data_IF_724967521479
#
_entry.id   IF_724967521479
#
_cell.length_a   1.000
_cell.length_b   1.000
_cell.length_c   1.000
_cell.angle_alpha   90.00
_cell.angle_beta   90.00
_cell.angle_gamma   90.00
#
_symmetry.space_group_name_H-M   'P 1'
#
loop_
_entity.id
_entity.type
_entity.pdbx_description
1 polymer ?
#
# COMPACT_ATOMS: atom_id res chain seq x y z
N UNK A 1 -23.77 14.86 -3.93
CA UNK A 1 -23.39 14.01 -3.12
C UNK A 1 -22.24 15.18 -1.98
N UNK A 2 -22.46 14.29 -0.68
CA UNK A 2 -21.80 15.58 0.01
C UNK A 2 -20.17 14.25 -0.20
N UNK A 3 -18.96 14.93 -0.44
CA UNK A 3 -18.06 14.23 -0.41
C UNK A 3 -17.93 13.78 1.57
N UNK A 4 -17.81 12.39 1.73
CA UNK A 4 -17.32 12.13 3.41
C UNK A 4 -15.66 12.69 3.30
N UNK A 5 -15.68 12.67 4.32
CA UNK A 5 -14.71 13.28 5.37
C UNK A 5 -13.27 12.54 4.18
N UNK A 6 -12.15 13.33 3.74
CA UNK A 6 -11.09 12.45 3.39
C UNK A 6 -10.31 11.99 4.78
N UNK A 7 -10.91 12.54 5.71
CA UNK A 7 -9.45 12.10 7.00
C UNK A 7 -10.83 11.70 8.00
N UNK A 8 -10.07 10.49 8.48
CA UNK A 8 -10.53 9.76 9.35
C UNK A 8 -10.36 10.27 10.85
N UNK A 9 -11.27 10.88 12.05
CA UNK A 9 -10.82 11.78 12.77
C UNK A 9 -10.62 10.97 13.96
N UNK A 10 -10.74 9.18 13.88
CA UNK A 10 -11.07 8.58 14.74
C UNK A 10 -9.80 7.61 15.33
N UNK A 11 -8.88 7.20 14.08
CA UNK A 11 -7.70 6.60 14.30
C UNK A 11 -6.47 7.99 14.67
N UNK A 12 -5.64 6.78 15.40
CA UNK A 12 -4.16 7.00 16.12
C UNK A 12 -3.39 6.91 14.57
N UNK A 13 -2.14 7.49 15.04
CA UNK A 13 -1.08 7.31 13.77
C UNK A 13 -0.14 5.26 14.15
N UNK A 14 -0.55 5.11 14.92
CA UNK A 14 -0.67 3.64 15.34
C UNK A 14 -1.79 2.47 14.42
N UNK A 15 -3.20 2.80 14.70
CA UNK A 15 -3.92 2.41 14.23
C UNK A 15 -3.87 2.85 12.30
N UNK A 16 -3.43 3.63 11.70
CA UNK A 16 -3.25 4.55 10.46
C UNK A 16 -2.50 3.50 9.58
N UNK A 17 -1.02 3.08 10.65
CA UNK A 17 -0.11 2.41 9.99
C UNK A 17 -0.46 0.81 10.41
N UNK A 18 -1.03 0.28 11.63
CA UNK A 18 -1.55 -1.16 11.31
C UNK A 18 -2.62 -1.54 10.20
N UNK A 19 -3.29 -0.41 10.10
CA UNK A 19 -3.65 -0.56 8.89
C UNK A 19 -2.76 -0.65 7.40
N UNK A 20 -2.10 -0.20 7.43
CA UNK A 20 -1.18 0.00 6.20
C UNK A 20 -0.16 -1.16 6.02
N UNK A 21 0.05 -2.04 6.68
CA UNK A 21 0.99 -2.92 7.41
C UNK A 21 -0.05 -4.27 7.24
N UNK A 22 -0.81 -4.11 7.70
CA UNK A 22 -1.81 -5.80 7.24
C UNK A 22 -2.58 -5.60 5.87
N UNK A 23 -2.60 -4.51 5.62
CA UNK A 23 -2.89 -4.40 3.36
C UNK A 23 -1.72 -4.99 2.75
N UNK A 24 -0.46 -4.43 3.05
CA UNK A 24 0.66 -4.77 3.22
C UNK A 24 1.44 -6.40 2.91
N UNK A 25 0.62 -7.47 4.19
CA UNK A 25 0.67 -8.41 4.49
C UNK A 25 0.07 -9.03 3.51
N UNK A 26 -1.21 -8.62 3.38
CA UNK A 26 -2.34 -9.17 3.10
C UNK A 26 -1.97 -9.29 0.95
N UNK A 27 -0.93 -8.31 0.75
CA UNK A 27 -1.01 -7.74 -0.95
C UNK A 27 -0.28 -8.96 -1.28
N UNK A 28 1.05 -8.96 0.10
CA UNK A 28 2.18 -10.03 -0.72
C UNK A 28 1.69 -11.87 -0.54
N UNK A 29 0.58 -11.55 0.38
CA UNK A 29 0.19 -13.21 0.22
C UNK A 29 -0.09 -13.80 -1.84
N UNK A 30 -0.55 -12.65 -2.49
CA UNK A 30 -0.71 -12.91 -3.99
C UNK A 30 0.41 -13.27 -4.78
N UNK A 31 1.96 -13.31 -4.14
CA UNK A 31 2.97 -13.73 -4.60
C UNK A 31 3.15 -14.79 -4.23
N UNK A 32 3.57 -15.84 -5.05
CA UNK A 32 3.77 -17.79 -4.52
C UNK A 32 4.29 -17.81 -3.72
N UNK A 33 4.23 -18.65 -2.50
CA UNK A 33 5.35 -18.32 -1.95
C UNK A 33 6.56 -19.05 -2.38
N UNK A 34 6.58 -20.55 -2.79
CA UNK A 34 7.67 -20.87 -3.73
C UNK A 34 8.68 -20.14 -4.60
N UNK A 35 8.30 -19.26 -4.98
CA UNK A 35 8.98 -18.10 -5.08
C UNK A 35 9.61 -17.26 -4.91
N UNK A 36 9.19 -17.29 -3.55
CA UNK A 36 9.56 -15.95 -2.78
C UNK A 36 10.99 -16.87 -1.90
N UNK A 37 11.76 -15.75 -1.97
CA UNK A 37 12.86 -16.06 -0.95
C UNK A 37 13.20 -15.30 -0.08
N UNK A 38 12.71 -13.83 -0.02
CA UNK A 38 12.77 -13.33 1.40
C UNK A 38 11.36 -12.30 1.31
N UNK A 39 11.00 -11.14 2.22
CA UNK A 39 10.04 -10.85 2.46
C UNK A 39 10.73 -9.63 3.94
N UNK A 40 10.69 -8.43 3.20
CA UNK A 40 10.95 -7.07 3.78
C UNK A 40 9.85 -6.53 4.22
N UNK A 41 9.26 -6.34 5.37
CA UNK A 41 7.84 -5.81 5.45
C UNK A 41 8.94 -3.97 6.36
N UNK A 42 9.07 -3.33 5.93
CA UNK A 42 9.60 -1.99 6.99
C UNK A 42 8.74 -1.49 8.03
N UNK A 43 9.38 -1.76 9.32
CA UNK A 43 8.92 -0.97 10.47
C UNK A 43 8.56 0.18 10.61
N UNK A 44 9.17 1.15 9.87
CA UNK A 44 9.10 2.88 10.29
C UNK A 44 8.89 3.31 8.72
N UNK A 45 7.90 4.31 8.66
CA UNK A 45 7.67 5.11 7.41
C UNK A 45 8.08 6.67 7.90
N UNK A 46 7.25 7.52 7.11
CA UNK A 46 7.64 8.83 7.22
C UNK A 46 5.72 9.00 7.22
N UNK A 47 5.56 10.56 7.37
CA UNK A 47 4.06 10.94 7.24
C UNK A 47 4.07 11.41 5.96
N UNK A 48 3.34 11.10 4.88
CA UNK A 48 2.98 12.24 4.27
C UNK A 48 1.51 13.01 3.88
N UNK A 49 1.90 14.43 3.86
CA UNK A 49 0.20 15.12 3.92
C UNK A 49 -0.93 15.06 3.45
N UNK A 50 -2.36 14.91 3.86
CA UNK A 50 -3.66 15.00 3.39
C UNK A 50 -4.13 15.87 2.78
N UNK A 51 -4.84 16.67 2.68
CA UNK A 51 -5.88 17.41 3.10
C UNK A 51 -6.60 17.69 3.82
N UNK A 52 -6.51 18.46 4.70
CA UNK A 52 -7.20 18.90 5.86
C UNK A 52 -5.76 19.14 6.88
N UNK A 53 -6.65 20.20 8.13
CA UNK A 53 -5.81 20.72 9.10
C UNK A 53 -5.22 19.26 9.78
N UNK A 54 -3.49 19.41 9.79
CA UNK A 54 -3.15 18.71 10.49
C UNK A 54 -3.27 17.06 9.97
N UNK A 55 -3.53 17.04 8.86
CA UNK A 55 -4.09 15.22 8.40
C UNK A 55 -2.63 14.85 7.73
N UNK A 56 -2.94 13.94 8.16
CA UNK A 56 -1.89 12.81 7.30
C UNK A 56 -1.71 11.40 6.97
N UNK A 57 -1.02 10.88 6.24
CA UNK A 57 -0.82 9.09 5.95
C UNK A 57 0.43 9.19 6.56
N UNK A 58 0.07 7.46 7.02
CA UNK A 58 1.90 6.99 7.22
C UNK A 58 2.03 6.33 5.79
N UNK A 59 3.30 6.02 5.24
CA UNK A 59 3.60 5.66 4.22
C UNK A 59 4.45 4.31 4.68
N UNK A 60 4.27 3.23 3.90
CA UNK A 60 4.83 2.19 4.61
C UNK A 60 5.41 1.41 3.12
N UNK A 61 6.05 0.42 3.60
CA UNK A 61 6.71 -0.34 1.80
C UNK A 61 7.18 -1.72 2.45
N UNK A 62 6.93 -2.76 1.59
CA UNK A 62 7.19 -4.30 1.60
C UNK A 62 7.89 -4.60 0.37
N UNK A 63 8.83 -4.86 0.58
CA UNK A 63 9.91 -5.80 -0.65
C UNK A 63 9.92 -7.60 -0.52
N UNK A 64 9.20 -7.83 -1.69
CA UNK A 64 9.21 -8.92 -1.62
C UNK A 64 10.97 -9.55 -2.59
N UNK A 65 11.29 -10.60 -2.30
CA UNK A 65 12.45 -10.84 -3.22
C UNK A 65 12.40 -12.09 -3.95
N UNK A 66 12.45 -12.54 -5.27
CA UNK A 66 12.37 -13.94 -5.78
C UNK A 66 13.68 -14.40 -5.84
N UNK A 67 13.49 -15.97 -5.31
CA UNK A 67 14.56 -16.82 -5.69
C UNK A 67 15.20 -17.22 -6.92
N UNK A 68 14.41 -16.73 -8.02
CA UNK A 68 14.89 -16.51 -9.34
C UNK A 68 13.92 -15.28 -9.90
N UNK A 69 15.37 -14.42 -10.83
CA UNK A 69 14.23 -13.32 -11.63
C UNK A 69 13.30 -14.10 -12.55
N UNK A 70 12.55 -13.07 -12.94
CA UNK A 70 10.91 -13.29 -13.44
C UNK A 70 10.55 -14.45 -13.26
N UNK A 71 10.19 -14.53 -11.56
CA UNK A 71 9.35 -15.83 -11.23
C UNK A 71 7.74 -15.83 -11.42
N UNK A 72 7.38 -15.14 -11.63
CA UNK A 72 5.74 -14.50 -12.06
C UNK A 72 5.94 -14.20 -13.20
N UNK A 73 4.28 -14.32 -13.63
CA UNK A 73 3.72 -13.42 -14.52
C UNK A 73 2.96 -11.75 -13.78
N UNK A 74 3.44 -10.18 -13.91
CA UNK A 74 3.46 -9.70 -13.54
C UNK A 74 1.66 -9.35 -13.56
N UNK A 75 0.95 -9.10 -15.11
CA UNK A 75 0.12 -8.95 -15.48
C UNK A 75 -0.90 -9.66 -15.01
N UNK A 76 -0.51 -11.44 -14.80
CA UNK A 76 -1.36 -12.69 -14.32
C UNK A 76 -1.74 -11.61 -12.15
N UNK A 77 -0.51 -11.44 -12.07
CA UNK A 77 -0.46 -11.06 -10.88
C UNK A 77 -1.55 -9.71 -10.84
N UNK A 78 -1.66 -8.52 -11.37
CA UNK A 78 -1.98 -7.67 -11.28
C UNK A 78 -3.61 -7.91 -11.36
N UNK A 79 -4.04 -8.65 -12.72
CA UNK A 79 -5.67 -9.47 -12.68
C UNK A 79 -5.94 -9.88 -11.26
N UNK A 80 -5.15 -10.61 -11.28
CA UNK A 80 -5.72 -11.70 -9.47
C UNK A 80 -6.02 -10.70 -8.83
N UNK A 81 -5.13 -9.40 -8.13
CA UNK A 81 -5.24 -8.54 -7.64
C UNK A 81 -6.25 -8.02 -7.58
N UNK A 82 -6.64 -7.21 -9.01
CA UNK A 82 -7.75 -6.53 -9.72
C UNK A 82 -9.16 -7.22 -9.24
N UNK A 83 -9.41 -8.24 -9.77
CA UNK A 83 -10.34 -9.22 -9.22
C UNK A 83 -11.12 -9.68 -7.53
N UNK A 84 -9.96 -9.94 -7.05
CA UNK A 84 -9.91 -9.94 -5.32
C UNK A 84 -10.61 -9.04 -5.09
N UNK A 85 -10.19 -7.35 -5.25
CA UNK A 85 -10.62 -5.95 -4.62
C UNK A 85 -11.59 -5.82 -5.45
N UNK A 86 -12.08 -6.10 -6.87
CA UNK A 86 -13.67 -5.59 -7.16
C UNK A 86 -14.75 -5.77 -6.71
N UNK A 87 -14.67 -6.54 -5.41
CA UNK A 87 -16.05 -7.56 -5.13
C UNK A 87 -16.21 -6.98 -3.54
N UNK A 88 -14.77 -6.39 -3.29
CA UNK A 88 -14.54 -5.87 -1.50
C UNK A 88 -15.21 -4.96 -1.16
N UNK A 89 -15.97 -5.35 -0.26
CA UNK A 89 -16.50 -3.55 0.76
C UNK A 89 -15.68 -2.87 1.01
N UNK A 90 -15.84 -1.40 0.78
CA UNK A 90 -14.65 -0.31 1.49
C UNK A 90 -13.40 -0.57 0.32
N UNK A 91 -13.07 -1.29 -0.81
CA UNK A 91 -12.46 -0.78 -1.44
C UNK A 91 -12.82 -0.88 -3.13
N UNK A 92 -11.68 -0.33 -3.96
CA UNK A 92 -11.75 -0.14 -5.46
C UNK A 92 -10.40 -0.34 -5.91
N UNK A 93 -10.02 -1.60 -6.65
CA UNK A 93 -8.81 -1.83 -7.79
C UNK A 93 -9.05 -1.54 -8.75
N UNK A 94 -7.74 -0.86 -9.17
CA UNK A 94 -7.58 -0.89 -11.01
C UNK A 94 -6.37 -0.76 -11.73
N UNK A 95 -5.99 -1.74 -12.74
CA UNK A 95 -4.73 -1.39 -13.03
C UNK A 95 -3.81 -0.25 -13.54
N UNK A 96 -2.61 -0.25 -13.03
CA UNK A 96 -2.27 1.51 -12.83
C UNK A 96 -0.62 1.15 -13.21
N UNK A 97 0.26 1.16 -14.31
CA UNK A 97 1.33 0.65 -15.01
C UNK A 97 2.12 1.86 -14.41
N UNK A 98 3.19 1.38 -13.80
CA UNK A 98 4.48 2.02 -13.26
C UNK A 98 4.91 3.08 -13.99
N UNK A 99 5.67 4.11 -13.26
CA UNK A 99 6.52 4.96 -15.18
C UNK A 99 7.48 4.44 -15.43
N UNK A 100 7.91 2.93 -15.61
CA UNK A 100 8.61 2.82 -16.25
C UNK A 100 7.92 1.76 -16.78
N UNK A 101 6.78 1.61 -17.43
CA UNK A 101 5.64 0.95 -18.01
C UNK A 101 5.34 -0.13 -17.41
N UNK A 102 5.99 -0.73 -16.24
CA UNK A 102 5.87 -2.23 -15.95
C UNK A 102 4.26 -2.25 -15.50
N UNK A 103 3.72 -3.10 -15.44
CA UNK A 103 2.12 -3.97 -15.00
C UNK A 103 2.29 -3.42 -13.24
N UNK A 104 1.21 -2.63 -13.02
CA UNK A 104 0.78 -2.47 -11.62
C UNK A 104 -0.53 -2.45 -10.91
N UNK A 105 -0.70 -2.62 -10.02
CA UNK A 105 -2.06 -1.93 -9.65
C UNK A 105 -2.38 -1.52 -8.39
N UNK A 106 -3.23 -0.15 -8.53
CA UNK A 106 -3.77 0.64 -7.24
C UNK A 106 -4.71 0.14 -6.12
N UNK A 107 -5.08 -0.36 -5.49
CA UNK A 107 -5.69 -0.80 -4.45
C UNK A 107 -6.04 0.78 -3.78
N UNK A 108 -7.26 1.13 -3.74
CA UNK A 108 -7.80 2.46 -3.22
C UNK A 108 -8.83 1.91 -2.26
N UNK A 109 -8.48 2.14 -0.74
CA UNK A 109 -9.25 2.08 0.54
C UNK A 109 -10.08 3.58 0.93
N UNK A 110 -10.84 3.29 2.45
CA UNK A 110 -11.20 4.13 2.69
C UNK A 110 -10.42 5.03 3.13
N UNK A 111 -10.94 6.76 3.00
CA UNK A 111 -10.15 8.33 3.91
C UNK A 111 -8.99 8.01 2.87
N UNK A 112 -9.31 8.28 2.17
CA UNK A 112 -7.18 8.22 1.05
C UNK A 112 -6.49 7.02 1.20
N UNK A 113 -6.50 5.72 1.54
CA UNK A 113 -5.71 5.33 1.90
C UNK A 113 -6.17 4.34 0.45
N UNK A 114 -4.24 4.02 0.03
CA UNK A 114 -3.84 3.58 -1.24
C UNK A 114 -2.84 2.34 -1.30
N UNK A 115 -2.94 1.48 -1.90
CA UNK A 115 -1.45 0.44 -1.77
C UNK A 115 -1.55 -0.01 -3.11
N UNK A 116 -0.33 0.41 -3.90
CA UNK A 116 0.77 -0.01 -4.81
C UNK A 116 1.38 -0.96 -4.97
N UNK A 117 1.01 -1.75 -6.09
CA UNK A 117 1.66 -3.08 -6.01
C UNK A 117 2.72 -3.48 -7.65
N UNK A 118 3.69 -3.52 -7.99
CA UNK A 118 4.11 -3.67 -9.22
C UNK A 118 5.08 -4.95 -8.51
N UNK A 119 6.35 -5.54 -10.30
CA UNK A 119 7.47 -5.76 -10.29
C UNK A 119 8.25 -5.02 -9.68
N UNK A 120 9.80 -5.21 -9.04
CA UNK A 120 10.73 -4.39 -9.40
C UNK A 120 11.19 -3.98 -10.48
N UNK A 121 11.75 -3.10 -11.29
CA UNK A 121 12.63 -2.59 -12.40
C UNK A 121 13.39 -3.67 -12.71
N UNK A 122 14.10 -4.29 -12.17
CA UNK A 122 14.99 -5.18 -12.27
C UNK A 122 14.02 -6.96 -12.53
N UNK A 123 13.42 -6.88 -12.14
CA UNK A 123 12.63 -7.90 -11.90
C UNK A 123 13.00 -9.42 -11.05
N UNK A 124 13.41 -8.95 -10.08
CA UNK A 124 13.75 -9.47 -8.96
C UNK A 124 12.90 -9.43 -7.99
N UNK A 125 11.93 -9.06 -8.06
CA UNK A 125 10.77 -9.35 -6.93
C UNK A 125 9.48 -8.01 -7.10
N UNK A 126 8.79 -8.08 -5.96
CA UNK A 126 7.42 -7.40 -5.68
C UNK A 126 7.79 -6.40 -5.29
N UNK A 127 7.55 -4.89 -5.27
CA UNK A 127 7.42 -3.88 -4.23
C UNK A 127 5.81 -3.51 -3.85
N UNK A 128 5.18 -3.17 -2.75
CA UNK A 128 4.62 -2.98 -2.10
C UNK A 128 4.67 -1.15 -1.54
N UNK A 129 3.87 -0.37 -1.91
CA UNK A 129 4.24 0.81 -1.57
C UNK A 129 2.90 1.17 -0.79
N UNK A 130 2.47 1.77 0.32
CA UNK A 130 1.37 1.67 1.30
C UNK A 130 1.18 2.94 1.47
N UNK A 131 -0.29 3.56 1.66
CA UNK A 131 -0.23 4.78 2.20
C UNK A 131 -1.96 4.54 2.86
N UNK A 132 -1.31 5.07 4.47
CA UNK A 132 -2.58 4.49 5.54
C UNK A 132 -3.97 5.44 4.76
N UNK A 133 -5.02 5.37 5.09
CA UNK A 133 -6.32 5.92 5.67
C UNK A 133 -5.29 7.52 6.63
N UNK A 134 -6.23 8.97 5.92
CA UNK A 134 -5.36 9.89 6.45
C UNK A 134 -6.06 9.75 8.20
N UNK A 135 -5.09 10.52 8.40
CA UNK A 135 -5.71 10.73 10.22
C UNK A 135 -5.42 12.23 10.75
N UNK A 136 -5.45 12.59 11.57
CA UNK A 136 -5.59 13.66 12.62
C UNK A 136 -4.27 13.58 13.54
N UNK A 137 -2.73 14.33 12.91
CA UNK A 137 -1.82 13.90 13.71
C UNK A 137 -2.29 14.67 14.93
N UNK A 138 -1.84 13.91 16.26
CA UNK A 138 -2.60 14.58 17.58
C UNK A 138 -1.44 15.94 17.71
N UNK A 139 -1.57 16.59 18.48
CA UNK A 139 -0.86 17.66 19.18
C UNK A 139 0.45 17.28 19.88
N UNK A 140 1.57 17.69 19.72
CA UNK A 140 2.92 17.79 20.23
C UNK A 140 4.09 16.41 19.70
N UNK A 141 2.97 15.88 18.41
CA UNK A 141 3.56 15.14 17.49
C UNK A 141 3.98 16.14 15.82
N UNK A 142 5.72 15.26 15.54
CA UNK A 142 6.22 16.16 14.77
C UNK A 142 5.93 15.51 13.63
N UNK A 143 5.59 15.74 11.90
CA UNK A 143 5.58 15.29 10.85
C UNK A 143 7.09 14.95 10.05
N UNK A 144 7.92 15.16 10.79
CA UNK A 144 9.40 15.12 10.25
C UNK A 144 10.09 13.82 10.74
N UNK A 145 9.37 13.23 11.70
CA UNK A 145 9.53 12.15 12.66
C UNK A 145 9.35 10.99 11.99
N UNK A 146 10.38 9.53 12.06
CA UNK A 146 10.45 8.23 11.64
C UNK A 146 9.49 7.53 12.92
N UNK A 147 8.42 6.54 12.17
CA UNK A 147 7.33 6.34 13.27
C UNK A 147 7.25 4.59 12.20
#
# INVERSE_FOLDING_TARGET
>A
MKRASAVDTSLTLQDAKATAMRMETDLAKFVPAEVVASIDQRQTGVLMSCSGERAYQWTGQTKIAYRTPAAIDPDALVDEIVSTYADRPGFTARSEPFPDGQPGVHVIGEYGAGYLVNENVDRTGVEILSFSPCFVLPEGMWPGDHY
#
